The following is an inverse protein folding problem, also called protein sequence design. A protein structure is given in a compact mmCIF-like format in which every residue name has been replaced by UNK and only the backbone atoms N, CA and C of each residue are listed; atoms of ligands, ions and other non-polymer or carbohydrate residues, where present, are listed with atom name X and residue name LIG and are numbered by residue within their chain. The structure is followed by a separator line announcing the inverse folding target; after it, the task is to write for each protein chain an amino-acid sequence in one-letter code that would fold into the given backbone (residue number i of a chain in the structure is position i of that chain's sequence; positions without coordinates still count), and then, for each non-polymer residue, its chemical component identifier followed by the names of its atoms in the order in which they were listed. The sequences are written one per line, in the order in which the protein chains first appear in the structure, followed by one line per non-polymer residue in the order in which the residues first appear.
data_IF_828550940290
#
_entry.id   IF_828550940290
#
_cell.length_a   1.000
_cell.length_b   1.000
_cell.length_c   1.000
_cell.angle_alpha   90.00
_cell.angle_beta   90.00
_cell.angle_gamma   90.00
#
_symmetry.space_group_name_H-M   'P 1'
#
loop_
_entity.id
_entity.type
_entity.pdbx_description
1 polymer ?
#
# COMPACT_ATOMS: atom_id res chain seq x y z
N UNK A 1 29.29 -3.84 8.79
CA UNK A 1 28.44 -4.88 8.95
C UNK A 1 27.01 -4.62 9.34
N UNK A 2 26.22 -3.98 8.73
CA UNK A 2 25.06 -4.05 8.46
C UNK A 2 23.72 -3.85 7.27
N UNK A 3 23.47 -4.74 6.88
CA UNK A 3 22.82 -4.88 5.50
C UNK A 3 21.42 -4.27 5.52
N UNK A 4 21.41 -2.67 5.28
CA UNK A 4 19.60 -1.92 4.49
C UNK A 4 19.97 -2.11 3.27
N UNK A 5 19.72 -3.27 2.69
CA UNK A 5 19.73 -3.13 0.93
C UNK A 5 19.12 -1.90 0.68
N UNK A 6 19.36 -1.15 0.04
CA UNK A 6 18.84 -0.24 -1.01
C UNK A 6 18.16 -0.59 -1.92
N UNK A 7 17.51 -1.47 -2.13
CA UNK A 7 16.89 -2.33 -2.94
C UNK A 7 14.97 -2.19 -2.60
N UNK A 8 14.71 -1.87 -1.22
CA UNK A 8 13.49 -1.80 -1.10
C UNK A 8 12.69 -0.67 -1.72
N UNK A 9 12.69 -0.80 -2.64
CA UNK A 9 11.74 0.29 -3.16
C UNK A 9 10.48 0.09 -2.70
N UNK A 10 10.27 0.77 -1.43
CA UNK A 10 8.73 1.38 -1.16
C UNK A 10 8.76 2.37 -2.15
N UNK A 11 8.04 2.16 -3.20
CA UNK A 11 8.01 2.67 -4.40
C UNK A 11 6.74 3.23 -3.82
N UNK A 12 6.66 5.08 -3.65
CA UNK A 12 6.07 5.55 -3.10
C UNK A 12 4.51 5.22 -3.65
N UNK A 13 3.55 4.97 -2.59
CA UNK A 13 2.20 4.95 -2.93
C UNK A 13 2.13 6.28 -3.67
N UNK A 14 1.50 5.86 -5.33
CA UNK A 14 1.17 6.76 -5.89
C UNK A 14 0.15 7.48 -4.70
N UNK A 15 -0.20 9.46 -5.40
CA UNK A 15 -1.39 10.36 -4.48
C UNK A 15 -2.70 9.05 -5.38
N UNK A 16 -2.89 8.51 -6.19
CA UNK A 16 -3.90 7.88 -6.02
C UNK A 16 -4.21 7.14 -5.50
N UNK A 17 -3.08 5.53 -5.09
CA UNK A 17 -3.15 4.65 -4.36
C UNK A 17 -3.47 5.07 -2.66
N UNK A 18 -2.63 6.11 -2.46
CA UNK A 18 -2.94 6.41 -1.35
C UNK A 18 -4.72 6.79 -1.03
N UNK A 19 -5.25 7.61 -2.21
CA UNK A 19 -6.81 7.99 -2.30
C UNK A 19 -7.35 6.98 -1.86
N UNK A 20 -7.19 5.95 -2.46
CA UNK A 20 -8.01 4.75 -2.56
C UNK A 20 -8.00 4.30 -1.21
N UNK A 21 -6.75 4.03 -0.68
CA UNK A 21 -6.07 3.54 0.59
C UNK A 21 -6.80 4.17 1.68
N UNK A 22 -6.89 5.39 1.86
CA UNK A 22 -7.81 6.53 2.72
C UNK A 22 -9.58 6.04 2.27
N UNK A 23 -10.08 6.10 1.39
CA UNK A 23 -11.09 5.98 1.05
C UNK A 23 -11.81 4.42 1.42
N UNK A 24 -11.14 3.79 0.68
CA UNK A 24 -11.64 2.11 1.56
C UNK A 24 -11.26 1.90 2.76
N UNK A 25 -10.12 2.32 3.34
CA UNK A 25 -9.86 2.21 4.91
C UNK A 25 -11.68 3.22 5.20
N UNK A 26 -11.70 3.96 5.11
CA UNK A 26 -13.45 4.72 5.98
C UNK A 26 -14.38 4.04 5.38
N UNK A 27 -14.17 3.27 4.37
CA UNK A 27 -15.79 2.10 4.02
C UNK A 27 -15.42 0.66 4.36
N UNK A 28 -14.28 0.46 4.56
CA UNK A 28 -13.81 -0.77 5.18
C UNK A 28 -13.25 -1.30 6.40
N UNK A 29 -12.94 -0.39 7.13
CA UNK A 29 -12.24 -0.37 8.65
C UNK A 29 -10.95 -0.89 8.12
N UNK A 30 -10.64 -1.86 9.30
CA UNK A 30 -9.05 -2.29 9.61
C UNK A 30 -8.86 -3.12 8.12
N UNK A 31 -9.40 -3.43 7.35
CA UNK A 31 -9.59 -4.53 7.06
C UNK A 31 -8.34 -4.43 5.48
N UNK A 32 -7.06 -4.29 5.66
CA UNK A 32 -6.12 -4.29 5.06
C UNK A 32 -5.76 -5.10 4.05
N UNK A 33 -6.29 -6.47 4.37
CA UNK A 33 -6.18 -7.57 2.70
C UNK A 33 -7.24 -7.56 1.88
N UNK A 34 -8.43 -6.57 2.16
CA UNK A 34 -9.12 -6.21 1.67
C UNK A 34 -8.75 -4.81 0.18
N UNK A 35 -8.37 -3.91 1.06
CA UNK A 35 -7.68 -3.05 0.52
C UNK A 35 -6.66 -3.61 -0.42
N UNK A 36 -5.67 -3.82 0.04
CA UNK A 36 -4.91 -4.47 -0.65
C UNK A 36 -5.36 -5.21 -2.05
N UNK A 37 -6.41 -6.21 -1.81
CA UNK A 37 -7.18 -6.66 -3.26
C UNK A 37 -7.38 -5.68 -4.34
N UNK A 38 -7.98 -4.39 -4.12
CA UNK A 38 -8.32 -3.39 -4.73
C UNK A 38 -6.99 -2.57 -5.49
N UNK A 39 -5.80 -3.07 -4.89
CA UNK A 39 -4.24 -2.32 -5.49
C UNK A 39 -3.65 -3.17 -6.35
N UNK A 40 -4.20 -3.93 -8.02
CA UNK A 40 -3.97 -4.61 -8.23
C UNK A 40 -2.57 -4.58 -8.44
N UNK A 41 -1.60 -4.34 -8.33
CA UNK A 41 0.26 -3.52 -9.07
C UNK A 41 1.09 -3.73 -8.01
N UNK A 42 0.44 -4.53 -6.53
CA UNK A 42 1.41 -4.53 -5.28
C UNK A 42 1.46 -5.54 -4.29
N UNK A 43 1.03 -6.65 -4.99
CA UNK A 43 1.51 -8.12 -5.00
C UNK A 43 2.67 -9.03 -6.02
#
# INVERSE_FOLDING_TARGET
TNYLRPGIRRGNFTPHEEAIIVHLQSLLGNRWAAIASYLPQRT
#
